data_IF_125116848552
#
_entry.id   IF_125116848552
#
_cell.length_a   1.000
_cell.length_b   1.000
_cell.length_c   1.000
_cell.angle_alpha   90.00
_cell.angle_beta   90.00
_cell.angle_gamma   90.00
#
_symmetry.space_group_name_H-M   'P 1'
#
loop_
_entity.id
_entity.type
_entity.pdbx_description
1 polymer ?
#
# COMPACT_ATOMS: atom_id res chain seq x y z
N UNK A 1 -23.48 -7.38 13.32
CA UNK A 1 -22.09 -6.29 13.68
C UNK A 1 -22.60 -5.60 12.79
N UNK A 2 -22.28 -4.34 12.80
CA UNK A 2 -22.06 -3.23 11.44
C UNK A 2 -20.54 -2.91 11.35
N UNK A 3 -19.98 -4.01 10.12
CA UNK A 3 -18.55 -3.67 9.71
C UNK A 3 -18.90 -2.51 9.29
N UNK A 4 -17.98 -1.89 10.25
CA UNK A 4 -17.77 -0.40 9.44
C UNK A 4 -17.17 -0.56 8.13
N UNK A 5 -17.42 0.39 7.01
CA UNK A 5 -16.80 -0.47 5.47
C UNK A 5 -14.99 0.25 6.14
N UNK A 6 -13.94 -0.53 5.76
CA UNK A 6 -13.09 -0.82 6.06
C UNK A 6 -12.27 0.95 5.25
N UNK A 7 -12.90 1.68 5.12
CA UNK A 7 -12.18 2.86 4.49
C UNK A 7 -10.63 3.49 5.13
N UNK A 8 -10.30 2.34 5.32
CA UNK A 8 -8.77 2.38 6.00
C UNK A 8 -7.80 1.89 5.16
N UNK A 9 -7.95 2.71 3.64
CA UNK A 9 -7.57 2.47 2.51
C UNK A 9 -5.65 1.89 3.06
N UNK A 10 -5.81 0.52 2.61
CA UNK A 10 -4.47 0.01 3.11
C UNK A 10 -3.20 0.49 2.40
N UNK A 11 -2.80 1.88 3.13
CA UNK A 11 -1.53 2.49 2.47
C UNK A 11 -0.15 1.72 1.97
N UNK A 12 -0.46 0.22 2.93
CA UNK A 12 1.04 -0.79 2.26
C UNK A 12 0.54 -1.01 0.91
N UNK A 13 -0.66 -1.78 0.81
CA UNK A 13 -1.51 -2.30 -0.50
C UNK A 13 -1.33 -1.20 -1.56
N UNK A 14 -1.17 -0.22 -1.29
CA UNK A 14 -1.42 1.11 -2.56
C UNK A 14 0.04 0.95 -2.69
N UNK A 15 0.87 1.24 -1.74
CA UNK A 15 2.49 0.93 -2.08
C UNK A 15 2.89 -0.09 -3.02
N UNK A 16 2.69 -1.15 -2.50
CA UNK A 16 2.73 -2.80 -3.19
C UNK A 16 2.15 -2.66 -4.63
N UNK A 17 0.90 -2.08 -4.99
CA UNK A 17 1.08 -1.89 -6.33
C UNK A 17 1.18 -0.50 -7.20
N UNK A 18 1.91 0.23 -6.56
CA UNK A 18 2.57 1.17 -7.43
C UNK A 18 3.37 0.83 -8.08
N UNK A 19 4.61 -0.34 -7.55
CA UNK A 19 5.31 -0.36 -9.25
C UNK A 19 4.97 -0.81 -10.23
N UNK A 20 3.48 -2.13 -9.95
CA UNK A 20 2.74 -2.88 -10.95
C UNK A 20 1.79 -1.50 -11.98
N UNK A 21 2.00 -0.05 -11.72
CA UNK A 21 0.96 1.04 -12.09
C UNK A 21 2.21 1.90 -12.69
N UNK A 22 3.35 1.35 -12.69
CA UNK A 22 4.56 2.59 -13.57
C UNK A 22 5.09 3.39 -12.24
N UNK A 23 4.37 3.38 -11.63
CA UNK A 23 4.72 4.81 -9.82
C UNK A 23 6.02 4.32 -9.96
N UNK A 24 7.14 5.69 -9.53
CA UNK A 24 8.16 5.67 -8.92
C UNK A 24 8.15 5.55 -6.94
N UNK A 25 8.87 5.25 -6.43
CA UNK A 25 9.12 4.96 -5.10
C UNK A 25 8.87 6.62 -4.41
N UNK A 26 9.36 7.55 -5.24
CA UNK A 26 9.27 8.99 -4.78
C UNK A 26 7.87 9.63 -5.07
N UNK A 27 6.85 8.99 -5.76
CA UNK A 27 5.52 9.61 -6.04
C UNK A 27 4.79 9.42 -5.24
N UNK A 28 4.94 9.00 -3.82
CA UNK A 28 4.25 8.51 -2.82
C UNK A 28 3.42 10.08 -2.67
N UNK A 29 2.17 9.52 -2.31
CA UNK A 29 1.12 10.83 -2.11
C UNK A 29 0.81 11.23 -0.74
N UNK A 30 1.84 10.75 0.73
CA UNK A 30 1.52 11.11 1.99
C UNK A 30 2.94 12.24 2.18
N UNK A 31 2.68 12.51 2.99
CA UNK A 31 3.32 13.66 3.55
C UNK A 31 4.74 12.56 4.50
N UNK A 32 5.83 12.67 4.25
CA UNK A 32 6.87 12.21 4.99
C UNK A 32 6.91 12.29 6.19
N UNK A 33 7.39 11.28 6.97
CA UNK A 33 7.44 11.39 8.48
C UNK A 33 5.92 10.83 8.97
N UNK A 34 4.74 10.50 8.23
CA UNK A 34 3.83 10.35 8.13
C UNK A 34 3.17 8.76 8.42
N UNK A 35 2.76 7.75 9.10
CA UNK A 35 2.54 6.52 9.21
C UNK A 35 2.16 6.06 7.89
N UNK A 36 0.97 6.70 7.28
CA UNK A 36 0.57 6.30 5.74
C UNK A 36 1.63 6.69 4.72
N UNK A 37 2.79 7.38 4.96
CA UNK A 37 4.26 7.17 4.56
C UNK A 37 5.03 5.79 4.35
N UNK A 38 5.33 5.96 5.41
CA UNK A 38 6.05 4.67 6.01
C UNK A 38 5.33 3.26 5.46
N UNK A 39 4.34 2.91 5.87
CA UNK A 39 3.64 1.93 5.06
C UNK A 39 3.36 1.52 3.55
N UNK A 40 3.31 3.37 2.78
CA UNK A 40 3.55 3.25 1.40
C UNK A 40 4.64 2.61 0.80
N UNK A 41 5.90 3.25 2.08
CA UNK A 41 7.04 2.69 1.11
C UNK A 41 7.51 1.66 1.29
N UNK A 42 7.08 0.73 2.75
CA UNK A 42 7.33 -0.29 2.76
C UNK A 42 6.32 -1.43 1.87
N UNK A 43 5.57 -0.96 0.88
CA UNK A 43 4.45 -1.75 0.58
C UNK A 43 5.35 -1.94 -1.23
N UNK A 44 6.23 -0.90 -1.15
CA UNK A 44 6.42 -0.45 -2.52
C UNK A 44 7.68 -1.48 -2.59
N UNK A 45 8.81 -1.23 -1.01
CA UNK A 45 10.18 -2.02 -1.28
C UNK A 45 9.45 -3.74 -1.10
N UNK A 46 8.22 -4.11 -0.69
CA UNK A 46 7.81 -5.61 -1.14
C UNK A 46 7.57 -5.69 -1.89
N UNK A 47 7.08 -5.18 -3.45
CA UNK A 47 6.67 -5.62 -4.38
C UNK A 47 7.84 -5.46 -5.27
N UNK A 48 8.61 -4.54 -5.07
CA UNK A 48 10.03 -5.08 -5.28
C UNK A 48 10.95 -6.00 -5.24
N UNK A 49 10.71 -5.90 -4.09
CA UNK A 49 11.70 -7.29 -3.50
C UNK A 49 10.75 -8.64 -4.03
N UNK A 50 9.38 -8.77 -4.87
CA UNK A 50 8.71 -9.89 -5.09
C UNK A 50 8.13 -10.93 -3.59
N UNK A 51 7.58 -9.90 -2.97
CA UNK A 51 7.47 -10.49 -1.44
C UNK A 51 5.88 -11.01 -2.09
N UNK A 52 5.24 -12.06 -1.22
CA UNK A 52 3.91 -12.12 -1.60
C UNK A 52 2.86 -10.84 -1.65
N UNK A 53 1.63 -10.56 -2.32
CA UNK A 53 1.13 -9.60 -1.93
C UNK A 53 -0.11 -9.45 -0.68
N UNK A 54 -0.41 -8.51 0.30
CA UNK A 54 -1.10 -8.52 0.95
C UNK A 54 -2.37 -8.87 1.24
N UNK A 55 -2.12 -10.15 2.22
CA UNK A 55 -3.69 -11.27 2.02
C UNK A 55 -4.72 -10.03 2.40
N UNK A 56 -5.90 -9.68 1.47
CA UNK A 56 -6.83 -8.60 1.52
C UNK A 56 -7.33 -7.49 1.01
N UNK A 57 -6.22 -7.46 -0.22
CA UNK A 57 -6.65 -6.58 -1.71
C UNK A 57 -7.36 -7.51 -2.58
N UNK A 58 -7.70 -8.70 -2.60
CA UNK A 58 -8.06 -9.53 -3.76
C UNK A 58 -9.92 -10.55 -2.65
N UNK A 59 -10.22 -10.32 -3.10
CA UNK A 59 -11.98 -10.86 -3.34
C UNK A 59 -12.97 -10.97 -1.23
N UNK A 60 -13.57 -10.02 -1.19
CA UNK A 60 -15.31 -10.77 -1.25
C UNK A 60 -16.09 -10.41 -2.42
#
# INVERSE_FOLDING_TARGET
MMESPDDNLDHFALGYYAPGKGLARESVPYAEGTQAHADWLAGYDAAIRGDPAPAGTGRS
#
